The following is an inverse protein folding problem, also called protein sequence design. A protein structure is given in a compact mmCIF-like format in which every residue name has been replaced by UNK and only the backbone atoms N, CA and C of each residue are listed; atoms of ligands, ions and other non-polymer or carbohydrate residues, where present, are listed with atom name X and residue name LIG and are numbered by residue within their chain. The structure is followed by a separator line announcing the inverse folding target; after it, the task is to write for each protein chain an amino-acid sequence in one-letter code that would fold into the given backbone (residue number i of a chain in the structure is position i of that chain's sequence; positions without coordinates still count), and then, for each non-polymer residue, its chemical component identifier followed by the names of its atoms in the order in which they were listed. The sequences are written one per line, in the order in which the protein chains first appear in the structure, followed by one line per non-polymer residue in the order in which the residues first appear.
data_IF_099573252711
#
_entry.id   IF_099573252711
#
_cell.length_a   1.000
_cell.length_b   1.000
_cell.length_c   1.000
_cell.angle_alpha   90.00
_cell.angle_beta   90.00
_cell.angle_gamma   90.00
#
_symmetry.space_group_name_H-M   'P 1'
#
loop_
_entity.id
_entity.type
_entity.pdbx_description
1 polymer ?
#
# COMPACT_ATOMS: atom_id res chain seq x y z
N UNK A 1 -30.06 -36.38 7.05
CA UNK A 1 -28.44 -36.61 7.38
C UNK A 1 -27.97 -35.63 6.39
N UNK A 2 -27.19 -34.84 7.09
CA UNK A 2 -25.86 -33.64 6.97
C UNK A 2 -24.98 -34.46 6.83
N UNK A 3 -23.96 -34.20 5.96
CA UNK A 3 -21.97 -34.69 5.84
C UNK A 3 -21.27 -33.34 5.91
N UNK A 4 -20.94 -33.58 6.56
CA UNK A 4 -19.51 -32.05 7.54
C UNK A 4 -18.31 -33.08 7.49
N UNK A 5 -17.58 -33.21 5.86
CA UNK A 5 -16.33 -33.61 6.20
C UNK A 5 -16.50 -35.22 6.36
N UNK A 6 -16.09 -35.73 7.33
CA UNK A 6 -15.99 -37.55 7.90
C UNK A 6 -17.56 -37.38 8.78
N UNK A 7 -18.22 -35.89 9.27
CA UNK A 7 -19.37 -35.64 10.52
C UNK A 7 -20.48 -36.51 9.92
N UNK A 8 -21.52 -37.21 10.28
CA UNK A 8 -22.80 -37.25 10.25
C UNK A 8 -23.32 -36.32 11.09
N UNK A 9 -24.31 -35.89 10.44
CA UNK A 9 -25.32 -35.05 11.44
C UNK A 9 -26.75 -35.24 11.72
N UNK A 10 -27.38 -35.91 12.51
CA UNK A 10 -28.99 -36.25 12.05
C UNK A 10 -29.92 -35.05 12.94
N UNK A 11 -30.92 -34.81 12.20
CA UNK A 11 -32.13 -34.41 12.91
C UNK A 11 -32.58 -35.54 13.85
N UNK A 12 -33.29 -34.68 15.04
CA UNK A 12 -34.12 -35.56 15.94
C UNK A 12 -35.20 -36.52 15.50
N UNK A 13 -35.87 -36.55 14.31
CA UNK A 13 -36.54 -37.67 13.81
C UNK A 13 -35.86 -38.92 12.97
N UNK A 14 -34.86 -38.42 12.32
CA UNK A 14 -33.59 -39.67 12.45
C UNK A 14 -33.70 -39.94 13.45
N UNK A 15 -32.74 -39.77 14.40
CA UNK A 15 -32.42 -40.55 15.51
C UNK A 15 -33.06 -41.20 15.99
N UNK A 16 -34.17 -40.67 16.28
CA UNK A 16 -35.34 -41.69 16.79
C UNK A 16 -35.13 -43.18 15.96
N UNK A 17 -35.46 -43.00 14.76
CA UNK A 17 -35.27 -44.00 13.37
C UNK A 17 -34.08 -44.60 14.08
N UNK A 18 -32.91 -44.26 14.05
CA UNK A 18 -31.42 -44.76 14.42
C UNK A 18 -31.94 -46.02 15.42
N UNK A 19 -32.53 -44.98 16.64
CA UNK A 19 -32.33 -45.50 17.91
C UNK A 19 -32.91 -47.06 17.95
N UNK A 20 -34.29 -46.67 17.30
CA UNK A 20 -35.27 -47.94 17.14
C UNK A 20 -34.43 -48.80 16.20
N UNK A 21 -33.89 -48.74 15.10
CA UNK A 21 -33.67 -49.86 14.09
C UNK A 21 -32.22 -50.30 14.31
N UNK A 22 -31.36 -49.57 14.79
CA UNK A 22 -29.80 -50.39 15.00
C UNK A 22 -29.59 -50.50 16.54
N UNK A 23 -30.27 -50.24 17.73
CA UNK A 23 -29.96 -50.14 18.76
C UNK A 23 -31.65 -50.55 19.69
N UNK A 24 -32.78 -51.11 18.62
CA UNK A 24 -33.46 -51.76 19.65
C UNK A 24 -33.82 -51.03 20.66
N UNK A 25 -33.99 -49.29 20.76
CA UNK A 25 -34.12 -48.71 21.93
C UNK A 25 -35.54 -47.58 21.31
N UNK A 26 -36.72 -48.15 21.84
CA UNK A 26 -37.90 -47.06 21.06
C UNK A 26 -37.94 -45.86 22.13
N UNK A 27 -38.10 -44.58 21.52
CA UNK A 27 -38.14 -43.44 22.43
C UNK A 27 -39.07 -42.77 21.56
N UNK A 28 -39.47 -41.61 22.17
CA UNK A 28 -41.02 -40.98 20.90
C UNK A 28 -39.99 -39.46 21.35
N UNK A 29 -40.54 -38.63 20.45
CA UNK A 29 -39.52 -37.50 19.93
C UNK A 29 -39.51 -36.57 21.02
N UNK A 30 -40.60 -36.09 21.59
CA UNK A 30 -40.28 -35.10 22.93
C UNK A 30 -39.46 -35.45 23.76
N UNK A 31 -39.59 -37.10 24.21
CA UNK A 31 -38.63 -37.54 25.26
C UNK A 31 -37.16 -37.78 24.89
N UNK A 32 -36.85 -38.21 23.59
CA UNK A 32 -35.63 -37.73 23.02
C UNK A 32 -34.91 -36.27 23.38
N UNK A 33 -35.86 -35.19 22.73
CA UNK A 33 -35.46 -34.04 22.90
C UNK A 33 -35.00 -33.25 23.71
N UNK A 34 -35.56 -33.82 25.26
CA UNK A 34 -35.48 -33.62 26.83
C UNK A 34 -33.85 -34.32 26.99
N UNK A 35 -33.59 -35.31 26.49
CA UNK A 35 -32.69 -36.28 26.91
C UNK A 35 -31.47 -35.69 25.99
N UNK A 36 -31.54 -35.20 25.33
CA UNK A 36 -30.61 -34.61 24.29
C UNK A 36 -29.75 -33.44 25.01
N UNK A 37 -30.68 -32.73 25.47
CA UNK A 37 -30.74 -31.13 25.79
C UNK A 37 -29.97 -31.56 27.12
N UNK A 38 -30.61 -32.54 27.68
CA UNK A 38 -30.18 -32.56 29.37
C UNK A 38 -28.62 -33.36 29.23
N UNK A 39 -27.72 -33.51 28.17
CA UNK A 39 -27.01 -34.26 27.77
C UNK A 39 -26.01 -33.57 27.15
N UNK A 40 -26.53 -32.23 26.61
CA UNK A 40 -25.83 -31.28 25.73
C UNK A 40 -25.43 -31.91 24.46
N UNK A 41 -26.01 -32.72 24.30
CA UNK A 41 -25.81 -33.45 22.66
C UNK A 41 -26.32 -33.08 21.53
N UNK A 42 -26.59 -31.73 21.66
CA UNK A 42 -26.67 -31.14 20.21
C UNK A 42 -25.14 -30.54 19.96
N UNK A 43 -25.03 -30.85 18.31
CA UNK A 43 -24.32 -29.54 17.75
C UNK A 43 -25.25 -28.83 16.57
N UNK A 44 -24.49 -27.34 16.74
CA UNK A 44 -25.35 -26.20 15.79
C UNK A 44 -24.41 -26.25 14.61
N UNK A 45 -25.30 -26.31 13.68
CA UNK A 45 -24.59 -26.25 12.48
C UNK A 45 -25.64 -25.85 11.27
N UNK A 46 -25.48 -24.21 10.45
CA UNK A 46 -25.94 -23.58 9.82
C UNK A 46 -27.42 -23.47 10.41
N UNK A 47 -26.84 -22.87 11.22
CA UNK A 47 -28.01 -22.07 12.47
C UNK A 47 -29.39 -23.28 13.09
N UNK A 48 -29.01 -24.37 12.64
CA UNK A 48 -29.76 -25.78 12.88
C UNK A 48 -29.18 -26.40 13.88
N UNK A 49 -29.89 -27.55 15.02
CA UNK A 49 -29.74 -28.15 15.77
C UNK A 49 -29.33 -29.15 15.07
N UNK A 50 -28.46 -30.69 15.40
CA UNK A 50 -28.31 -31.56 15.00
C UNK A 50 -27.51 -32.31 16.25
N UNK A 51 -27.76 -34.24 15.70
CA UNK A 51 -27.10 -34.78 16.80
C UNK A 51 -26.34 -35.67 15.91
N UNK A 52 -24.93 -35.49 16.35
CA UNK A 52 -24.00 -36.10 15.62
C UNK A 52 -23.90 -37.91 15.94
N UNK A 53 -23.60 -38.47 14.53
CA UNK A 53 -23.46 -40.31 14.75
C UNK A 53 -23.18 -40.63 15.93
N UNK A 54 -21.68 -40.27 16.40
CA UNK A 54 -20.77 -40.78 16.98
C UNK A 54 -21.61 -40.87 18.36
N UNK A 55 -22.67 -39.99 19.02
CA UNK A 55 -22.60 -39.74 20.45
C UNK A 55 -24.24 -40.55 20.42
N UNK A 56 -24.89 -41.10 19.37
CA UNK A 56 -26.09 -41.43 19.21
C UNK A 56 -26.37 -42.80 20.38
N UNK A 57 -25.64 -43.63 20.07
CA UNK A 57 -25.55 -45.14 20.99
C UNK A 57 -25.62 -44.37 22.58
N UNK A 58 -25.44 -43.11 22.95
CA UNK A 58 -24.91 -42.60 24.41
C UNK A 58 -26.15 -42.30 25.04
N UNK A 59 -26.79 -41.82 23.79
CA UNK A 59 -28.35 -41.68 24.26
C UNK A 59 -29.66 -42.35 24.58
N UNK A 60 -29.11 -43.93 24.59
CA UNK A 60 -29.36 -45.27 25.27
C UNK A 60 -29.28 -45.24 26.76
N UNK A 61 -28.46 -44.51 27.21
CA UNK A 61 -28.29 -44.86 29.01
C UNK A 61 -29.17 -44.41 30.02
N UNK A 62 -29.24 -45.17 30.86
CA UNK A 62 -30.31 -45.04 31.65
C UNK A 62 -29.91 -43.34 32.60
N UNK A 63 -30.85 -42.74 32.52
CA UNK A 63 -30.26 -41.46 33.45
C UNK A 63 -30.70 -41.39 34.89
N UNK A 64 -31.06 -42.27 35.29
CA UNK A 64 -31.80 -42.36 36.78
C UNK A 64 -31.26 -42.47 37.46
N UNK A 65 -29.83 -43.44 37.17
CA UNK A 65 -28.82 -43.38 38.13
C UNK A 65 -27.81 -41.96 38.06
N UNK A 66 -27.58 -41.22 39.04
CA UNK A 66 -26.78 -40.28 39.10
C UNK A 66 -25.35 -39.97 38.67
N UNK A 67 -24.46 -41.34 38.96
CA UNK A 67 -23.35 -41.79 38.57
C UNK A 67 -23.03 -41.98 36.69
N UNK A 68 -24.20 -42.73 36.46
CA UNK A 68 -24.23 -42.91 35.16
C UNK A 68 -24.70 -41.79 33.85
N UNK A 69 -25.32 -40.63 34.33
CA UNK A 69 -25.85 -39.72 33.73
C UNK A 69 -24.79 -39.00 34.12
N UNK A 70 -24.04 -38.80 34.84
CA UNK A 70 -22.30 -37.77 34.79
C UNK A 70 -21.53 -38.22 34.26
N UNK A 71 -21.23 -39.57 34.29
CA UNK A 71 -20.14 -40.40 32.97
C UNK A 71 -20.83 -40.10 31.54
N UNK A 72 -21.93 -40.34 31.56
CA UNK A 72 -22.43 -39.96 30.06
C UNK A 72 -22.31 -38.08 29.76
N UNK A 73 -22.81 -37.80 30.31
CA UNK A 73 -22.87 -36.44 30.08
C UNK A 73 -21.33 -36.35 29.32
N UNK A 74 -20.15 -36.39 30.46
CA UNK A 74 -18.70 -36.33 30.45
C UNK A 74 -18.10 -36.81 29.03
N UNK A 75 -18.58 -38.11 28.63
CA UNK A 75 -18.31 -38.55 27.34
C UNK A 75 -19.08 -38.14 26.00
N UNK A 76 -20.26 -37.33 26.73
CA UNK A 76 -20.57 -36.62 25.05
C UNK A 76 -20.01 -35.42 24.93
N UNK A 77 -19.52 -34.69 26.15
CA UNK A 77 -19.45 -32.86 26.15
C UNK A 77 -17.71 -33.20 25.31
N UNK A 78 -17.30 -34.01 25.50
CA UNK A 78 -15.92 -34.14 24.83
C UNK A 78 -15.87 -34.54 23.70
N UNK A 79 -16.62 -35.52 23.51
CA UNK A 79 -17.00 -35.80 22.05
C UNK A 79 -17.95 -34.67 21.21
N UNK A 80 -18.66 -33.98 22.01
CA UNK A 80 -18.84 -32.36 21.12
C UNK A 80 -18.39 -31.30 20.56
N UNK A 81 -17.21 -31.24 22.02
CA UNK A 81 -15.86 -30.53 21.79
C UNK A 81 -15.18 -30.68 20.37
N UNK A 82 -14.73 -31.85 20.89
CA UNK A 82 -14.40 -32.68 19.51
C UNK A 82 -14.85 -32.05 17.80
N UNK A 83 -16.31 -33.08 18.16
CA UNK A 83 -16.85 -32.44 16.86
C UNK A 83 -16.79 -30.80 16.24
N UNK A 84 -17.07 -30.13 17.29
CA UNK A 84 -17.17 -28.70 16.80
C UNK A 84 -15.97 -27.99 16.36
N UNK A 85 -14.97 -28.71 16.64
CA UNK A 85 -13.43 -27.84 15.99
C UNK A 85 -13.20 -28.62 14.43
N UNK A 86 -14.00 -29.77 14.64
CA UNK A 86 -13.68 -30.43 13.23
C UNK A 86 -14.59 -29.93 12.34
N UNK A 87 -15.86 -29.66 12.33
CA UNK A 87 -16.70 -28.81 12.23
C UNK A 87 -16.00 -27.10 11.50
N UNK A 88 -15.41 -26.50 12.63
CA UNK A 88 -14.40 -25.21 12.50
C UNK A 88 -13.68 -25.64 11.61
N UNK A 89 -13.15 -26.47 11.29
CA UNK A 89 -11.68 -27.15 10.80
C UNK A 89 -12.43 -26.91 9.51
N UNK A 90 -13.37 -27.83 8.84
CA UNK A 90 -13.99 -28.05 7.92
C UNK A 90 -14.25 -26.47 7.16
N UNK A 91 -15.12 -26.02 7.82
CA UNK A 91 -15.95 -24.34 7.54
C UNK A 91 -15.01 -24.14 6.84
N UNK A 92 -13.66 -23.88 7.31
CA UNK A 92 -12.45 -22.89 7.41
C UNK A 92 -11.89 -23.19 5.93
N UNK A 93 -11.57 -24.50 5.75
CA UNK A 93 -11.20 -24.69 4.50
C UNK A 93 -12.07 -24.48 3.09
N UNK A 94 -13.74 -24.74 3.32
CA UNK A 94 -14.02 -24.72 2.87
C UNK A 94 -15.10 -23.70 2.39
N UNK A 95 -14.44 -22.75 2.73
CA UNK A 95 -15.49 -21.41 2.57
C UNK A 95 -15.29 -20.72 1.44
N UNK A 96 -16.57 -20.76 1.24
CA UNK A 96 -17.07 -20.48 0.03
C UNK A 96 -17.27 -18.86 0.08
N UNK A 97 -16.80 -18.63 -1.10
CA UNK A 97 -16.93 -16.87 -1.49
C UNK A 97 -18.33 -16.36 -1.42
N UNK A 98 -18.75 -15.75 -0.18
CA UNK A 98 -20.15 -14.64 -0.29
C UNK A 98 -20.80 -14.87 -1.57
N UNK A 99 -20.30 -13.90 -2.48
CA UNK A 99 -20.69 -13.73 -3.92
C UNK A 99 -21.01 -15.40 -4.71
N UNK A 100 -19.89 -16.22 -4.74
CA UNK A 100 -20.42 -17.54 -5.44
C UNK A 100 -21.56 -18.05 -4.97
N UNK A 101 -21.49 -18.18 -2.96
CA UNK A 101 -22.82 -18.68 -2.74
C UNK A 101 -23.87 -18.08 -3.04
N UNK A 102 -23.80 -16.78 -3.47
CA UNK A 102 -25.31 -15.75 -3.17
C UNK A 102 -25.88 -16.58 -4.86
N UNK A 103 -24.48 -16.65 -5.93
CA UNK A 103 -24.84 -17.22 -7.59
C UNK A 103 -25.39 -18.75 -7.21
N UNK A 104 -25.45 -19.20 -6.39
CA UNK A 104 -25.56 -20.69 -6.51
C UNK A 104 -27.35 -21.01 -5.37
N UNK A 105 -27.60 -19.67 -4.89
CA UNK A 105 -29.06 -19.93 -4.30
C UNK A 105 -30.27 -20.10 -5.25
N UNK A 106 -30.63 -21.15 -5.13
CA UNK A 106 -31.62 -21.54 -5.82
C UNK A 106 -33.21 -21.31 -4.97
N UNK A 107 -34.15 -20.66 -5.41
CA UNK A 107 -35.43 -20.04 -4.85
C UNK A 107 -36.24 -20.00 -6.30
N UNK A 108 -37.54 -20.76 -5.33
CA UNK A 108 -38.86 -20.15 -6.43
C UNK A 108 -39.52 -18.76 -6.23
N UNK A 109 -38.90 -18.08 -4.79
CA UNK A 109 -39.50 -17.13 -4.66
C UNK A 109 -39.09 -15.77 -5.58
N UNK A 110 -40.27 -15.19 -6.45
CA UNK A 110 -40.12 -14.34 -7.30
C UNK A 110 -39.14 -12.87 -7.05
N UNK A 111 -39.55 -12.42 -5.85
CA UNK A 111 -38.98 -11.48 -4.99
C UNK A 111 -36.91 -11.23 -4.58
N UNK A 112 -36.93 -12.59 -4.27
CA UNK A 112 -35.45 -12.99 -3.86
C UNK A 112 -34.97 -13.10 -4.93
N UNK A 113 -34.96 -14.06 -5.91
CA UNK A 113 -34.54 -13.60 -7.27
C UNK A 113 -33.98 -12.49 -7.80
N UNK A 114 -35.18 -11.76 -7.99
CA UNK A 114 -35.34 -10.12 -7.99
C UNK A 114 -34.05 -9.50 -7.74
N UNK A 115 -34.02 -9.84 -6.04
CA UNK A 115 -32.86 -9.12 -5.21
C UNK A 115 -31.62 -10.06 -5.27
N UNK A 116 -31.55 -11.24 -6.04
CA UNK A 116 -29.72 -11.99 -6.35
C UNK A 116 -29.86 -10.81 -7.44
N UNK A 117 -30.54 -11.20 -8.86
CA UNK A 117 -30.26 -10.49 -10.25
C UNK A 117 -29.65 -9.00 -9.64
N UNK A 118 -30.14 -8.26 -8.88
CA UNK A 118 -29.94 -6.47 -8.44
C UNK A 118 -28.40 -6.80 -8.20
N UNK A 119 -28.51 -7.35 -6.89
CA UNK A 119 -27.43 -7.67 -6.51
C UNK A 119 -25.83 -7.92 -6.93
N UNK A 120 -26.16 -8.27 -8.26
CA UNK A 120 -25.33 -9.24 -8.62
C UNK A 120 -24.36 -8.41 -10.12
N UNK A 121 -26.00 -7.48 -10.22
CA UNK A 121 -25.76 -6.58 -11.27
C UNK A 121 -24.85 -5.64 -10.91
N UNK A 122 -25.54 -4.72 -9.24
CA UNK A 122 -25.03 -3.93 -8.94
C UNK A 122 -23.23 -3.89 -8.56
N UNK A 123 -23.06 -5.13 -8.33
CA UNK A 123 -21.54 -5.95 -8.01
C UNK A 123 -20.69 -6.18 -9.10
N UNK A 124 -21.29 -6.08 -10.56
CA UNK A 124 -20.26 -5.44 -11.39
C UNK A 124 -20.28 -4.36 -12.11
N UNK A 125 -21.07 -4.06 -11.80
CA UNK A 125 -20.82 -2.01 -11.71
C UNK A 125 -20.12 -1.62 -10.70
N UNK A 126 -20.09 -1.60 -9.47
CA UNK A 126 -18.90 -1.64 -8.72
C UNK A 126 -18.03 -1.77 -8.63
N UNK A 127 -17.38 -2.96 -10.00
CA UNK A 127 -16.32 -3.90 -10.02
C UNK A 127 -15.89 -2.98 -11.29
N UNK A 128 -16.76 -2.75 -12.21
CA UNK A 128 -16.58 -1.59 -13.63
C UNK A 128 -16.04 -0.12 -13.33
N UNK A 129 -16.79 0.49 -11.99
CA UNK A 129 -16.66 1.51 -11.86
C UNK A 129 -14.76 1.60 -11.50
N UNK A 130 -14.52 0.60 -10.75
CA UNK A 130 -13.28 0.25 -10.03
C UNK A 130 -12.27 0.48 -10.88
N UNK A 131 -12.35 -0.23 -11.84
CA UNK A 131 -11.77 -0.54 -13.03
C UNK A 131 -11.36 0.86 -13.74
N UNK A 132 -12.46 1.86 -14.04
CA UNK A 132 -12.51 2.69 -14.88
C UNK A 132 -11.86 4.18 -13.69
N UNK A 133 -12.11 4.01 -12.60
CA UNK A 133 -11.13 4.54 -11.70
C UNK A 133 -9.91 4.67 -11.75
N UNK A 134 -9.25 3.67 -11.75
CA UNK A 134 -7.82 3.07 -11.25
C UNK A 134 -7.34 3.60 -13.37
N UNK A 135 -8.05 3.01 -14.01
CA UNK A 135 -7.36 3.53 -15.36
C UNK A 135 -7.37 5.57 -15.79
N UNK A 136 -8.17 5.91 -15.13
CA UNK A 136 -8.50 7.50 -14.68
C UNK A 136 -7.11 7.66 -13.70
N UNK A 137 -7.42 7.53 -13.32
CA UNK A 137 -5.75 7.47 -11.75
C UNK A 137 -4.54 7.38 -12.60
N UNK A 138 -4.64 6.02 -13.60
CA UNK A 138 -3.10 6.22 -14.01
C UNK A 138 -2.96 6.82 -15.36
N UNK A 139 -3.67 7.58 -15.96
CA UNK A 139 -3.86 8.39 -16.98
C UNK A 139 -3.06 9.53 -16.63
N UNK A 140 -3.87 10.02 -15.32
CA UNK A 140 -3.81 11.58 -15.00
C UNK A 140 -1.98 11.37 -14.43
N UNK A 141 -1.57 9.99 -13.75
CA UNK A 141 -0.11 10.18 -13.53
C UNK A 141 0.78 10.75 -14.55
N UNK A 142 0.45 9.62 -15.60
CA UNK A 142 1.39 9.50 -17.00
C UNK A 142 1.58 11.40 -17.48
N UNK A 143 -0.01 11.38 -17.03
CA UNK A 143 -0.02 13.01 -18.23
C UNK A 143 0.97 13.58 -17.10
N UNK A 144 1.18 14.26 -15.68
CA UNK A 144 1.38 15.06 -14.76
C UNK A 144 3.09 14.44 -15.15
N UNK A 145 3.54 13.65 -15.11
CA UNK A 145 4.58 13.14 -15.40
C UNK A 145 4.88 13.27 -16.52
N UNK A 146 4.79 13.47 -17.36
CA UNK A 146 5.30 14.15 -19.09
C UNK A 146 5.12 15.84 -18.71
N UNK A 147 3.93 16.18 -17.83
CA UNK A 147 3.99 18.22 -17.78
C UNK A 147 5.67 18.10 -16.89
N UNK A 148 5.68 17.41 -15.84
CA UNK A 148 6.95 17.58 -15.26
C UNK A 148 8.29 17.59 -15.83
N UNK A 149 8.53 16.78 -16.66
CA UNK A 149 9.61 16.67 -17.71
C UNK A 149 9.96 17.92 -18.51
N UNK A 150 8.95 17.74 -18.96
CA UNK A 150 8.68 19.17 -20.28
C UNK A 150 8.84 20.32 -19.28
N UNK A 151 8.44 20.49 -17.93
CA UNK A 151 8.60 21.64 -17.27
C UNK A 151 10.51 22.02 -16.82
N UNK A 152 10.81 20.97 -16.31
CA UNK A 152 12.41 20.43 -16.27
C UNK A 152 13.26 20.50 -17.29
N UNK A 153 12.88 20.35 -18.70
CA UNK A 153 13.52 20.59 -19.96
C UNK A 153 13.52 22.07 -20.47
N UNK A 154 12.33 22.66 -20.25
CA UNK A 154 12.39 23.81 -20.52
C UNK A 154 13.27 24.90 -19.56
N UNK A 155 13.32 24.48 -18.72
CA UNK A 155 13.84 25.12 -16.94
C UNK A 155 15.44 24.95 -17.29
N UNK A 156 15.59 23.57 -17.68
CA UNK A 156 17.27 23.63 -18.14
C UNK A 156 18.10 24.16 -19.49
N UNK A 157 16.95 24.23 -20.52
CA UNK A 157 17.35 25.53 -21.56
C UNK A 157 17.68 26.34 -20.70
N UNK A 158 16.45 26.99 -19.96
CA UNK A 158 16.55 28.64 -19.56
C UNK A 158 18.09 29.00 -19.25
N UNK A 159 18.18 28.03 -17.43
CA UNK A 159 19.11 28.22 -16.94
C UNK A 159 20.72 28.25 -17.95
N UNK A 160 20.53 27.14 -19.09
CA UNK A 160 21.95 26.87 -20.16
C UNK A 160 21.67 28.22 -20.94
N UNK A 161 21.11 29.05 -21.45
CA UNK A 161 21.52 30.24 -22.08
C UNK A 161 21.68 31.65 -21.28
N UNK A 162 20.75 31.64 -19.99
CA UNK A 162 21.90 31.90 -18.93
C UNK A 162 22.68 32.35 -18.65
N UNK A 163 23.56 31.16 -18.30
CA UNK A 163 24.53 30.74 -18.10
C UNK A 163 25.58 30.88 -19.38
N UNK A 164 25.15 30.79 -20.80
CA UNK A 164 25.96 31.38 -22.05
C UNK A 164 25.91 32.54 -21.93
N UNK A 165 24.87 33.23 -21.87
CA UNK A 165 24.69 35.17 -21.55
C UNK A 165 25.86 35.63 -20.36
N UNK A 166 25.70 35.60 -19.21
CA UNK A 166 26.88 35.39 -18.06
C UNK A 166 28.18 35.14 -18.56
N UNK A 167 28.66 33.86 -19.23
CA UNK A 167 29.79 33.96 -19.60
C UNK A 167 30.36 35.21 -20.59
N UNK A 168 29.66 35.32 -21.88
CA UNK A 168 29.56 36.21 -22.62
C UNK A 168 30.03 38.02 -21.98
N UNK A 169 29.21 38.02 -21.18
CA UNK A 169 29.54 39.21 -20.45
C UNK A 169 30.39 39.33 -19.72
N UNK A 170 31.30 38.23 -18.80
CA UNK A 170 32.35 38.20 -18.05
C UNK A 170 33.68 38.32 -18.47
N UNK A 171 33.65 37.69 -20.10
CA UNK A 171 35.07 38.12 -21.20
C UNK A 171 34.25 39.39 -21.50
N UNK A 172 33.61 40.29 -21.57
CA UNK A 172 33.72 41.31 -22.09
C UNK A 172 33.91 42.33 -21.19
N UNK A 173 33.73 42.17 -19.72
CA UNK A 173 34.37 42.67 -18.31
C UNK A 173 36.11 42.21 -18.23
N UNK A 174 36.08 41.29 -18.63
CA UNK A 174 37.81 41.23 -18.38
C UNK A 174 38.44 41.51 -19.68
N UNK A 175 38.44 41.86 -20.84
CA UNK A 175 38.64 43.02 -21.57
C UNK A 175 37.99 44.17 -21.56
N UNK A 176 37.93 44.85 -21.09
CA UNK A 176 37.49 46.13 -20.65
C UNK A 176 38.54 46.18 -19.29
N UNK A 177 38.44 45.48 -18.22
CA UNK A 177 39.36 46.01 -17.20
C UNK A 177 41.14 45.46 -18.01
N UNK A 178 42.21 44.79 -18.90
CA UNK A 178 42.22 44.67 -19.60
C UNK A 178 43.40 46.05 -20.30
N UNK A 179 41.90 46.51 -20.97
CA UNK A 179 42.21 47.66 -21.49
C UNK A 179 42.21 49.22 -20.50
N UNK A 180 41.61 48.68 -19.99
CA UNK A 180 41.45 50.25 -18.57
C UNK A 180 42.89 49.92 -18.13
N UNK A 181 43.30 48.84 -17.96
CA UNK A 181 45.27 48.58 -17.01
C UNK A 181 45.69 49.09 -18.16
N UNK A 182 45.91 48.83 -19.21
CA UNK A 182 46.80 49.49 -20.59
C UNK A 182 46.74 51.17 -20.45
N UNK A 183 45.45 51.34 -20.88
CA UNK A 183 45.37 52.56 -20.72
C UNK A 183 46.09 53.69 -19.57
N UNK A 184 45.81 53.33 -18.34
CA UNK A 184 46.39 54.00 -17.18
C UNK A 184 47.78 53.80 -17.14
N UNK A 185 48.36 52.82 -17.56
CA UNK A 185 50.02 52.62 -17.67
C UNK A 185 50.66 53.50 -18.77
N UNK A 186 49.89 53.43 -19.76
CA UNK A 186 50.57 54.22 -20.93
C UNK A 186 50.43 56.15 -20.45
N UNK A 187 49.28 56.51 -19.55
CA UNK A 187 49.15 57.61 -18.83
C UNK A 187 49.97 57.71 -18.30
N UNK A 188 50.16 56.67 -17.20
CA UNK A 188 51.37 57.00 -16.31
C UNK A 188 52.89 56.95 -16.42
N UNK A 189 53.34 56.18 -17.72
CA UNK A 189 54.58 56.59 -18.52
C UNK A 189 54.58 57.20 -19.23
N UNK A 190 53.51 58.32 -19.75
CA UNK A 190 53.34 59.67 -20.09
C UNK A 190 53.42 61.12 -19.46
N UNK A 191 52.95 60.75 -18.33
CA UNK A 191 52.93 61.81 -17.10
C UNK A 191 54.48 61.55 -16.43
N UNK A 192 54.88 60.26 -16.42
CA UNK A 192 56.38 60.63 -15.35
C UNK A 192 57.64 60.74 -16.85
N UNK A 193 57.42 60.36 -17.92
CA UNK A 193 58.53 60.61 -18.57
C UNK A 193 58.84 61.82 -18.74
N UNK A 194 57.58 62.94 -18.73
CA UNK A 194 57.74 64.47 -18.92
C UNK A 194 58.99 65.95 -17.95
N UNK A 195 58.50 64.48 -16.88
CA UNK A 195 59.39 65.31 -15.76
C UNK A 195 60.28 64.97 -15.77
N UNK A 196 60.79 63.98 -16.03
CA UNK A 196 62.10 63.03 -16.22
C UNK A 196 63.35 63.73 -16.84
N UNK A 197 62.26 63.89 -18.31
CA UNK A 197 63.10 64.94 -19.65
C UNK A 197 62.97 66.20 -19.20
N UNK A 198 62.48 66.85 -18.58
CA UNK A 198 62.36 68.28 -18.38
C UNK A 198 63.82 68.52 -17.11
N UNK A 199 63.71 66.96 -16.21
CA UNK A 199 64.56 67.44 -14.69
C UNK A 199 65.82 67.40 -15.98
N UNK A 200 66.37 66.22 -16.36
CA UNK A 200 67.30 65.91 -17.48
C UNK A 200 68.16 66.95 -18.20
N UNK A 201 66.79 67.34 -18.92
CA UNK A 201 67.25 69.01 -20.14
C UNK A 201 67.82 69.98 -18.65
N UNK A 202 67.29 70.53 -17.66
CA UNK A 202 67.55 71.77 -16.80
C UNK A 202 69.27 71.29 -16.41
N UNK A 203 69.50 69.91 -16.02
CA UNK A 203 70.41 69.21 -15.37
C UNK A 203 71.78 69.36 -16.54
N UNK A 204 71.79 68.69 -17.61
CA UNK A 204 72.75 69.23 -18.95
C UNK A 204 72.55 70.66 -19.06
N UNK A 205 71.59 71.71 -18.91
CA UNK A 205 71.72 73.05 -18.99
C UNK A 205 72.90 73.22 -17.90
N UNK A 206 73.10 73.08 -16.83
CA UNK A 206 73.70 73.65 -16.15
C UNK A 206 74.98 72.74 -15.86
N UNK A 207 75.62 71.68 -16.56
CA UNK A 207 76.49 71.17 -16.38
C UNK A 207 77.30 71.94 -17.36
N UNK A 208 76.66 72.06 -18.92
CA UNK A 208 77.89 72.43 -19.80
C UNK A 208 77.55 74.34 -19.28
N UNK A 209 76.64 75.22 -18.53
CA UNK A 209 76.86 76.41 -18.36
C UNK A 209 78.00 76.44 -16.93
N UNK A 210 78.34 75.32 -16.17
CA UNK A 210 79.48 75.48 -15.62
C UNK A 210 80.90 74.91 -16.57
N UNK A 211 81.00 73.88 -17.57
CA UNK A 211 81.86 73.99 -18.43
C UNK A 211 82.02 75.23 -18.90
N UNK A 212 81.59 75.44 -19.56
CA UNK A 212 81.36 76.97 -20.06
C UNK A 212 81.93 78.17 -19.02
N UNK A 213 81.58 78.12 -18.03
CA UNK A 213 82.49 79.04 -17.17
C UNK A 213 83.84 78.91 -16.71
N UNK A 214 84.05 77.46 -16.93
CA UNK A 214 85.29 76.64 -16.09
C UNK A 214 86.17 77.28 -17.43
N UNK A 215 85.95 77.12 -18.46
CA UNK A 215 86.66 77.54 -19.89
C UNK A 215 86.62 78.92 -20.10
N UNK A 216 85.80 79.93 -19.44
CA UNK A 216 85.80 81.27 -19.63
C UNK A 216 86.84 82.04 -18.42
N UNK A 217 87.09 80.95 -17.61
CA UNK A 217 87.84 81.51 -16.32
C UNK A 217 89.50 81.31 -16.52
N UNK A 218 89.63 80.37 -17.46
CA UNK A 218 91.22 79.75 -18.27
C UNK A 218 92.00 80.26 -19.35
N UNK A 219 91.05 81.58 -19.70
CA UNK A 219 91.29 82.35 -21.17
C UNK A 219 91.60 83.38 -20.30
#
# INVERSE_FOLDING_TARGET
MIKVGTIQLYKLGEVVKILKENFNFTIDNPTLCRKASKLNAYVIYNEKKYIPKDIIYHLTANMRYLETKINTQKIIENKIESIKQDISTYDKKHKINPLTAIQRIKTNNNNTTKFIKAFLELTEEIKNIKEETQKEIKNMKEETQKEIKNIKEETQKEIKNKDEEIFKLKQIIQNIQKQTQINLNKELISTLNNPIYKKSKNNFYITNKKIFNIYKRNN
#
